data_IF_760544018255
#
_entry.id   IF_760544018255
#
_cell.length_a   1.000
_cell.length_b   1.000
_cell.length_c   1.000
_cell.angle_alpha   90.00
_cell.angle_beta   90.00
_cell.angle_gamma   90.00
#
_symmetry.space_group_name_H-M   'P 1'
#
loop_
_entity.id
_entity.type
_entity.pdbx_description
1 polymer ?
#
# COMPACT_ATOMS: atom_id res chain seq x y z
N UNK A 1 -1.37 -0.59 -22.02
CA UNK A 1 -0.47 0.02 -22.00
C UNK A 1 -0.34 1.25 -21.16
N UNK A 2 0.59 2.10 -20.59
CA UNK A 2 0.99 3.15 -19.47
C UNK A 2 0.52 4.43 -20.17
N UNK A 3 -0.71 4.26 -19.91
CA UNK A 3 -0.66 6.47 -20.44
C UNK A 3 -0.17 7.26 -19.29
N UNK A 4 0.21 7.96 -20.44
CA UNK A 4 1.61 8.65 -19.75
C UNK A 4 1.01 10.27 -19.14
N UNK A 5 -0.43 10.45 -19.53
CA UNK A 5 -0.90 11.62 -18.93
C UNK A 5 -1.69 11.33 -17.62
N UNK A 6 -2.02 10.02 -17.29
CA UNK A 6 -2.09 9.58 -16.12
C UNK A 6 -1.06 9.03 -15.38
N UNK A 7 -0.20 8.80 -15.62
CA UNK A 7 1.03 8.74 -14.52
C UNK A 7 1.53 10.00 -14.39
N UNK A 8 1.27 10.86 -15.14
CA UNK A 8 1.93 11.83 -14.85
C UNK A 8 1.00 12.54 -13.74
N UNK A 9 -0.33 12.34 -13.75
CA UNK A 9 -0.83 13.32 -12.48
C UNK A 9 -0.92 12.20 -11.42
N UNK A 10 -0.56 10.79 -11.26
CA UNK A 10 -0.57 9.99 -9.84
C UNK A 10 1.23 10.56 -10.01
N UNK A 11 1.63 10.99 -10.57
CA UNK A 11 3.48 11.28 -10.03
C UNK A 11 3.21 12.58 -9.31
N UNK A 12 2.33 13.39 -9.68
CA UNK A 12 2.52 14.72 -9.18
C UNK A 12 1.44 14.23 -7.91
N UNK A 13 0.54 13.64 -7.43
CA UNK A 13 0.03 13.26 -6.43
C UNK A 13 1.12 12.62 -5.04
N UNK A 14 1.77 12.06 -5.49
CA UNK A 14 3.29 11.57 -4.95
C UNK A 14 4.18 12.55 -4.62
N UNK A 15 4.25 13.80 -5.46
CA UNK A 15 5.14 14.84 -5.10
C UNK A 15 3.96 15.54 -3.88
N UNK A 16 3.06 16.27 -4.27
CA UNK A 16 2.27 16.72 -3.24
C UNK A 16 2.09 16.09 -1.70
N UNK A 17 2.24 14.47 -1.66
CA UNK A 17 2.18 14.02 -0.60
C UNK A 17 3.09 14.14 0.23
N UNK A 18 4.07 13.80 -0.33
CA UNK A 18 5.92 13.65 0.41
C UNK A 18 5.86 15.61 0.21
N UNK A 19 5.60 16.72 -0.14
CA UNK A 19 5.91 17.87 -0.10
C UNK A 19 7.27 18.27 -0.83
N UNK A 20 7.66 17.27 -1.53
CA UNK A 20 8.97 16.97 -2.74
C UNK A 20 8.35 18.18 -4.19
N UNK A 21 9.85 18.72 -4.38
CA UNK A 21 9.89 19.61 -4.99
C UNK A 21 10.34 18.70 -6.08
N UNK A 22 9.72 18.79 -7.79
CA UNK A 22 10.31 17.70 -8.38
C UNK A 22 12.19 17.68 -8.94
N UNK A 23 12.33 18.28 -8.39
CA UNK A 23 14.08 18.62 -8.07
C UNK A 23 14.55 17.45 -7.00
N UNK A 24 14.01 18.01 -5.82
CA UNK A 24 14.11 16.98 -4.61
C UNK A 24 13.68 15.68 -5.03
N UNK A 25 12.64 15.22 -5.62
CA UNK A 25 11.98 13.57 -6.49
C UNK A 25 13.22 13.33 -7.01
N UNK A 26 14.13 14.08 -7.71
CA UNK A 26 14.96 13.83 -8.66
C UNK A 26 16.06 12.77 -8.15
N UNK A 27 16.79 13.97 -6.66
CA UNK A 27 17.14 13.73 -6.37
C UNK A 27 17.42 12.40 -5.23
N UNK A 28 16.11 12.29 -4.88
CA UNK A 28 15.83 10.85 -3.73
C UNK A 28 15.52 9.55 -4.13
N UNK A 29 15.05 9.50 -5.81
CA UNK A 29 15.43 8.23 -6.14
C UNK A 29 16.36 8.29 -7.45
N UNK A 30 17.73 8.84 -7.20
CA UNK A 30 18.84 8.94 -8.07
C UNK A 30 18.58 8.85 -9.66
N UNK A 31 17.63 10.19 -10.24
CA UNK A 31 18.10 10.22 -11.40
C UNK A 31 18.14 11.38 -11.83
N UNK A 32 18.21 11.52 -13.24
CA UNK A 32 18.32 12.65 -14.08
C UNK A 32 16.87 14.09 -14.09
N UNK A 33 17.36 15.14 -13.43
CA UNK A 33 16.11 16.10 -12.75
C UNK A 33 15.60 15.81 -14.74
N UNK A 34 16.10 16.41 -15.40
CA UNK A 34 15.33 16.78 -17.01
C UNK A 34 14.29 15.06 -17.40
N UNK A 35 14.85 13.92 -16.94
CA UNK A 35 13.54 12.77 -16.90
C UNK A 35 12.47 13.22 -16.02
N UNK A 36 12.35 13.91 -14.88
CA UNK A 36 11.37 14.14 -14.10
C UNK A 36 10.39 15.49 -15.28
N UNK A 37 11.13 16.19 -15.17
CA UNK A 37 10.42 16.99 -15.91
C UNK A 37 9.90 16.47 -17.76
N UNK A 38 10.48 15.50 -18.25
CA UNK A 38 9.82 14.91 -19.33
C UNK A 38 8.58 13.91 -19.21
N UNK A 39 8.58 13.62 -17.99
CA UNK A 39 7.57 12.33 -17.05
C UNK A 39 6.26 13.35 -16.32
N UNK A 40 6.67 14.62 -16.09
CA UNK A 40 5.69 14.94 -15.56
C UNK A 40 4.90 15.86 -16.67
N UNK A 41 5.35 16.35 -17.59
CA UNK A 41 4.87 17.02 -19.03
C UNK A 41 4.29 15.67 -19.55
N UNK A 42 4.24 14.54 -19.13
CA UNK A 42 3.51 13.56 -20.14
C UNK A 42 3.67 12.99 -21.58
N UNK A 43 4.97 14.21 -21.81
CA UNK A 43 5.16 13.80 -23.11
C UNK A 43 6.45 11.95 -23.08
N UNK A 44 6.97 11.66 -22.38
CA UNK A 44 7.54 10.27 -22.11
C UNK A 44 6.87 9.55 -21.56
N UNK A 45 7.24 8.32 -21.87
CA UNK A 45 6.99 6.88 -20.96
C UNK A 45 8.05 6.81 -20.11
N UNK A 46 7.55 6.63 -18.31
CA UNK A 46 8.41 6.06 -17.22
C UNK A 46 9.15 4.66 -18.07
N UNK A 47 10.66 4.40 -17.58
CA UNK A 47 11.15 3.28 -18.18
C UNK A 47 10.85 2.18 -16.42
N UNK A 48 11.06 0.77 -16.78
CA UNK A 48 10.58 -0.21 -15.74
C UNK A 48 11.69 0.37 -14.24
N UNK A 49 12.95 0.59 -14.89
CA UNK A 49 14.15 0.95 -13.86
C UNK A 49 13.28 2.36 -13.02
N UNK A 50 13.01 3.42 -13.28
CA UNK A 50 12.53 4.52 -12.69
C UNK A 50 11.02 4.23 -11.60
N UNK A 51 10.07 3.36 -12.60
CA UNK A 51 9.16 2.86 -11.81
C UNK A 51 9.44 2.16 -10.44
N UNK A 52 10.62 1.23 -10.63
CA UNK A 52 10.95 0.35 -9.51
C UNK A 52 11.79 1.17 -8.40
N UNK A 53 12.53 2.12 -8.83
CA UNK A 53 13.24 3.75 -7.85
C UNK A 53 11.96 3.86 -7.21
N UNK A 54 10.95 4.38 -7.88
CA UNK A 54 9.83 4.87 -7.22
C UNK A 54 9.22 4.25 -6.20
N UNK A 55 8.79 2.62 -6.38
CA UNK A 55 7.81 1.87 -5.30
C UNK A 55 9.14 1.40 -4.51
N UNK A 56 10.54 1.22 -4.67
CA UNK A 56 11.38 0.87 -3.69
C UNK A 56 11.62 2.08 -2.63
N UNK A 57 11.33 3.45 -3.15
CA UNK A 57 11.90 4.62 -2.27
C UNK A 57 11.01 5.21 -1.68
N UNK A 58 9.30 5.00 -2.06
CA UNK A 58 8.21 5.25 -1.31
C UNK A 58 7.17 3.99 -1.35
N UNK A 59 7.58 3.33 -0.28
CA UNK A 59 6.73 2.08 0.00
C UNK A 59 5.34 2.28 0.30
N UNK A 60 4.90 3.72 0.27
CA UNK A 60 3.61 3.55 0.39
C UNK A 60 2.48 3.52 -0.62
N UNK A 61 3.61 3.99 -2.32
CA UNK A 61 3.14 3.52 -3.63
C UNK A 61 3.29 2.44 -4.18
N UNK A 62 1.77 1.49 -4.63
CA UNK A 62 1.19 0.48 -4.99
C UNK A 62 1.89 1.02 -6.35
N UNK A 63 3.03 -0.15 -6.90
CA UNK A 63 3.16 -0.68 -8.43
C UNK A 63 2.15 -0.13 -9.50
N UNK A 64 1.33 -1.36 -9.17
CA UNK A 64 0.07 -1.09 -9.63
C UNK A 64 -1.26 0.31 -9.83
N UNK A 65 -1.24 0.89 -8.95
CA UNK A 65 -1.54 2.19 -8.28
C UNK A 65 -1.17 2.99 -9.49
N UNK A 66 0.38 3.22 -9.24
CA UNK A 66 1.22 3.67 -10.78
C UNK A 66 1.13 3.73 -11.94
N UNK A 67 1.29 2.70 -12.21
CA UNK A 67 0.92 2.21 -13.42
C UNK A 67 -0.70 2.10 -14.38
N UNK A 68 -1.06 1.78 -13.35
CA UNK A 68 -2.81 1.71 -13.87
C UNK A 68 -4.24 2.56 -13.20
N UNK A 69 -3.70 2.84 -12.22
CA UNK A 69 -4.68 3.82 -11.27
C UNK A 69 -5.35 2.72 -10.83
N UNK A 70 -5.36 1.23 -10.67
CA UNK A 70 -6.26 0.45 -9.69
C UNK A 70 -5.67 0.26 -8.27
N UNK A 71 -6.39 0.21 -6.91
CA UNK A 71 -5.46 0.28 -5.21
C UNK A 71 -5.74 1.62 -5.04
N UNK A 72 -4.45 1.64 -4.32
CA UNK A 72 -4.86 3.28 -2.71
C UNK A 72 -3.22 3.69 -3.10
N UNK A 73 -3.41 4.86 -3.11
CA UNK A 73 -2.29 5.55 -2.34
C UNK A 73 -2.91 6.66 -1.68
N UNK A 74 -2.14 7.01 -0.44
CA UNK A 74 -1.02 5.92 0.42
C UNK A 74 -1.82 4.66 0.03
N UNK A 75 -1.33 3.56 0.45
CA UNK A 75 -1.45 1.88 1.12
C UNK A 75 -1.49 1.91 2.42
N UNK A 76 -3.14 2.09 2.93
CA UNK A 76 -3.35 2.10 4.43
C UNK A 76 -2.10 1.30 5.27
N UNK A 77 -1.40 2.20 6.04
CA UNK A 77 -0.72 1.95 7.05
C UNK A 77 -0.34 0.41 7.29
N UNK A 78 0.77 0.68 6.76
CA UNK A 78 2.10 0.19 7.59
C UNK A 78 2.80 0.98 8.72
N UNK A 79 2.54 0.61 10.06
CA UNK A 79 2.95 1.50 10.89
C UNK A 79 4.39 2.28 10.65
N UNK A 80 4.49 3.61 10.56
CA UNK A 80 5.56 4.41 11.02
C UNK A 80 6.64 3.60 11.77
N UNK A 81 7.48 3.27 11.69
CA UNK A 81 8.79 3.08 12.82
C UNK A 81 9.32 4.34 13.09
N UNK A 82 8.61 5.19 14.03
CA UNK A 82 9.33 6.39 14.91
C UNK A 82 10.43 5.84 15.69
N UNK A 83 11.46 6.77 15.39
CA UNK A 83 12.68 6.63 16.43
C UNK A 83 12.31 6.89 17.58
N UNK A 84 12.38 6.14 18.62
CA UNK A 84 12.08 6.10 19.72
C UNK A 84 12.74 7.14 20.55
N UNK A 85 11.69 8.44 21.51
CA UNK A 85 12.07 9.11 22.71
C UNK A 85 11.42 8.90 23.76
N UNK A 86 11.54 7.55 24.50
CA UNK A 86 11.06 7.32 26.07
C UNK A 86 9.82 7.42 26.65
N UNK A 87 9.25 6.58 27.14
CA UNK A 87 9.17 6.21 28.88
C UNK A 87 8.00 6.64 29.72
N UNK A 88 7.28 6.21 30.33
CA UNK A 88 6.27 4.86 30.64
C UNK A 88 5.21 4.85 31.38
N UNK A 89 5.12 3.85 32.28
CA UNK A 89 3.38 3.76 33.01
C UNK A 89 2.24 3.14 32.27
N UNK A 90 1.60 2.69 32.60
CA UNK A 90 1.15 1.64 33.61
C UNK A 90 -0.19 1.33 33.54
N UNK A 91 -0.81 -0.17 33.66
CA UNK A 91 -0.07 -1.28 34.27
C UNK A 91 -0.69 -2.64 34.04
N UNK A 92 -0.22 -3.94 34.27
CA UNK A 92 -1.03 -5.24 34.12
C UNK A 92 -2.13 -5.66 35.73
N UNK A 93 -2.83 -6.73 34.94
CA UNK A 93 -2.87 -8.01 35.92
C UNK A 93 -2.94 -8.82 34.56
N UNK A 94 -2.41 -10.17 34.24
CA UNK A 94 -2.89 -11.50 35.53
C UNK A 94 -3.63 -12.31 34.27
N UNK A 95 -4.26 -13.48 34.41
CA UNK A 95 -3.57 -14.89 34.51
C UNK A 95 -3.68 -15.78 34.01
N UNK A 96 -2.80 -16.36 33.70
CA UNK A 96 -3.08 -18.11 33.53
C UNK A 96 -4.11 -19.02 33.07
N UNK A 97 -4.06 -20.00 32.14
CA UNK A 97 -3.36 -21.11 32.18
C UNK A 97 -3.68 -22.36 31.49
N UNK A 98 -2.80 -23.28 30.95
CA UNK A 98 -2.77 -24.61 29.94
C UNK A 98 -4.21 -24.81 29.54
N UNK A 99 -3.66 -25.58 28.45
CA UNK A 99 -3.38 -27.20 28.01
C UNK A 99 -3.44 -27.58 26.68
N UNK A 100 -2.86 -28.33 26.26
CA UNK A 100 -2.13 -28.86 24.90
C UNK A 100 -3.17 -29.66 24.29
N UNK A 101 -3.69 -29.99 22.92
CA UNK A 101 -3.56 -31.27 22.01
C UNK A 101 -2.90 -30.81 20.93
N UNK A 102 -3.07 -31.64 19.87
CA UNK A 102 -2.46 -31.67 18.13
C UNK A 102 -3.34 -31.74 17.42
N UNK A 103 -3.04 -31.17 16.25
CA UNK A 103 -3.09 -31.29 14.79
C UNK A 103 -4.34 -32.10 14.23
N UNK A 104 -5.16 -31.13 13.56
CA UNK A 104 -5.52 -31.45 11.97
C UNK A 104 -5.76 -30.63 11.17
N UNK A 105 -5.74 -30.67 10.13
CA UNK A 105 -5.79 -29.57 8.87
C UNK A 105 -7.10 -29.55 8.41
N UNK A 106 -7.55 -28.28 8.67
CA UNK A 106 -9.13 -27.85 7.90
C UNK A 106 -9.62 -26.36 8.37
N UNK A 107 -9.16 -25.30 7.56
CA UNK A 107 -9.85 -24.45 6.83
C UNK A 107 -9.46 -23.20 7.96
N UNK A 108 -9.29 -21.95 7.60
CA UNK A 108 -9.19 -20.85 8.68
C UNK A 108 -10.37 -20.52 8.94
N UNK A 109 -10.05 -20.70 10.62
CA UNK A 109 -11.83 -20.29 10.96
C UNK A 109 -11.70 -18.96 11.50
N UNK A 110 -12.41 -18.11 10.81
CA UNK A 110 -12.87 -17.08 11.40
C UNK A 110 -12.91 -16.74 13.01
N UNK A 111 -12.14 -16.66 13.69
CA UNK A 111 -12.46 -16.48 15.44
C UNK A 111 -12.99 -15.23 15.79
N UNK A 112 -14.43 -15.54 16.56
CA UNK A 112 -15.48 -14.82 16.21
C UNK A 112 -14.95 -14.18 17.62
N UNK A 113 -13.88 -12.50 16.96
CA UNK A 113 -13.47 -11.56 18.05
C UNK A 113 -14.87 -9.97 18.19
N UNK A 114 -15.53 -10.14 18.58
CA UNK A 114 -16.05 -8.48 18.98
C UNK A 114 -16.87 -7.93 17.56
N UNK A 115 -18.06 -8.66 17.56
CA UNK A 115 -18.89 -8.59 15.69
C UNK A 115 -18.52 -6.90 15.49
N UNK A 116 -18.02 -7.03 14.23
CA UNK A 116 -17.52 -5.73 13.62
C UNK A 116 -19.22 -5.96 12.44
N UNK A 117 -19.37 -4.65 11.84
CA UNK A 117 -20.06 -4.72 11.04
C UNK A 117 -19.63 -5.17 9.83
N UNK A 118 -20.41 -5.93 8.57
CA UNK A 118 -19.74 -6.60 7.97
C UNK A 118 -19.67 -5.53 6.18
N UNK A 119 -18.78 -5.24 5.69
CA UNK A 119 -18.59 -3.91 4.94
C UNK A 119 -19.02 -4.52 3.53
N UNK A 120 -18.43 -5.72 3.31
CA UNK A 120 -18.58 -6.17 1.88
C UNK A 120 -18.31 -8.01 2.17
N UNK A 121 -19.13 -8.81 1.58
CA UNK A 121 -19.04 -10.22 1.25
C UNK A 121 -18.46 -10.13 -0.77
N UNK A 122 -17.52 -11.32 -0.50
CA UNK A 122 -17.90 -11.54 -2.23
C UNK A 122 -17.41 -13.08 -2.54
N UNK A 123 -18.44 -13.85 -2.98
CA UNK A 123 -18.49 -15.34 -3.47
C UNK A 123 -18.28 -15.52 -4.44
N UNK A 124 -17.09 -16.90 -4.54
CA UNK A 124 -16.69 -17.03 -5.82
C UNK A 124 -17.42 -18.52 -5.99
N UNK A 125 -18.26 -18.83 -7.05
CA UNK A 125 -18.03 -19.81 -8.27
C UNK A 125 -16.97 -20.74 -8.48
N UNK A 126 -17.57 -22.06 -8.98
CA UNK A 126 -16.47 -22.72 -9.79
C UNK A 126 -16.40 -22.64 -10.82
N UNK A 127 -17.55 -22.02 -11.54
CA UNK A 127 -17.96 -21.35 -13.09
C UNK A 127 -16.94 -19.98 -13.36
N UNK A 128 -16.10 -19.82 -12.54
CA UNK A 128 -15.49 -18.82 -12.40
C UNK A 128 -16.46 -17.17 -12.62
N UNK A 129 -17.91 -16.93 -12.17
CA UNK A 129 -18.10 -16.02 -11.76
C UNK A 129 -17.92 -15.48 -10.08
N UNK A 130 -18.11 -14.75 -10.02
CA UNK A 130 -18.71 -13.96 -8.60
C UNK A 130 -20.16 -13.35 -8.40
N UNK A 131 -20.16 -13.05 -7.10
CA UNK A 131 -21.29 -12.15 -6.62
C UNK A 131 -21.07 -11.39 -5.53
N UNK A 132 -20.94 -10.37 -5.15
CA UNK A 132 -20.31 -9.53 -4.34
C UNK A 132 -21.64 -8.55 -3.71
N UNK A 133 -22.22 -8.23 -2.05
CA UNK A 133 -23.07 -8.06 -1.28
C UNK A 133 -22.04 -6.93 -0.44
N UNK A 134 -22.94 -5.36 -0.43
CA UNK A 134 -22.63 -4.36 0.08
C UNK A 134 -23.64 -3.78 1.41
N UNK A 135 -23.45 -3.66 2.38
CA UNK A 135 -24.39 -3.70 3.23
C UNK A 135 -25.14 -2.00 3.91
#
# INVERSE_FOLDING_TARGET
MVNTEEFSKRLHKILDFYELSAAAFADKIEVGRSSISHILSGRNKPSLDFVMKIVKTFPEVELYWLLNGKGNFPASEKPKEQPDLAKPVTASPSQNMAAAKEENESAPAFSNTKQKPIRKIVIFYEDGTFEAFQN
#
